data_IF_750098665002
#
_entry.id   IF_750098665002
#
_cell.length_a   1.000
_cell.length_b   1.000
_cell.length_c   1.000
_cell.angle_alpha   90.00
_cell.angle_beta   90.00
_cell.angle_gamma   90.00
#
_symmetry.space_group_name_H-M   'P 1'
#
loop_
_entity.id
_entity.type
_entity.pdbx_description
1 polymer ?
#
# COMPACT_ATOMS: atom_id res chain seq x y z
N UNK A 1 2.48 15.57 -16.74
CA UNK A 1 2.09 15.77 -15.02
C UNK A 1 0.28 15.30 -14.45
N UNK A 2 -0.37 14.73 -15.29
CA UNK A 2 -1.82 14.22 -15.03
C UNK A 2 -1.66 12.79 -14.53
N UNK A 3 -0.54 11.87 -14.90
CA UNK A 3 -0.44 10.64 -14.58
C UNK A 3 -0.45 10.70 -13.21
N UNK A 4 0.86 11.77 -12.44
CA UNK A 4 0.89 11.25 -10.93
C UNK A 4 -0.45 11.96 -10.07
N UNK A 5 -1.04 12.62 -10.49
CA UNK A 5 -2.44 13.24 -10.07
C UNK A 5 -3.68 12.32 -10.09
N UNK A 6 -3.29 11.60 -11.39
CA UNK A 6 -4.71 10.19 -11.37
C UNK A 6 -4.19 8.96 -10.59
N UNK A 7 -2.63 8.73 -10.19
CA UNK A 7 -2.10 7.93 -9.35
C UNK A 7 -2.94 8.05 -8.09
N UNK A 8 -3.07 9.48 -7.50
CA UNK A 8 -2.92 9.77 -6.26
C UNK A 8 -4.42 9.18 -6.07
N UNK A 9 -4.99 9.93 -7.06
CA UNK A 9 -6.43 10.24 -6.75
C UNK A 9 -7.17 8.32 -6.39
N UNK A 10 -6.29 7.30 -7.50
CA UNK A 10 -7.15 6.08 -7.66
C UNK A 10 -6.18 6.22 -5.85
N UNK A 11 -5.26 5.92 -5.41
CA UNK A 11 -4.39 5.50 -4.25
C UNK A 11 -5.68 5.96 -3.10
N UNK A 12 -5.62 7.49 -3.09
CA UNK A 12 -6.80 8.03 -2.39
C UNK A 12 -8.58 7.20 -2.07
N UNK A 13 -8.43 6.56 -3.51
CA UNK A 13 -10.02 5.88 -3.76
C UNK A 13 -10.02 4.23 -2.96
N UNK A 14 -8.83 3.96 -3.12
CA UNK A 14 -8.43 2.57 -2.38
C UNK A 14 -8.44 2.48 -1.16
N UNK A 15 -7.31 3.58 -0.53
CA UNK A 15 -7.04 4.60 0.73
C UNK A 15 -8.91 4.07 1.52
N UNK A 16 -9.36 5.00 1.13
CA UNK A 16 -10.80 5.47 1.19
C UNK A 16 -12.10 3.91 1.43
N UNK A 17 -11.95 3.48 0.21
CA UNK A 17 -12.94 1.94 -0.22
C UNK A 17 -12.39 1.01 1.28
N UNK A 18 -11.32 0.87 1.50
CA UNK A 18 -11.34 -0.53 2.47
C UNK A 18 -12.44 -0.05 3.97
N UNK A 19 -12.18 1.38 4.90
CA UNK A 19 -12.80 1.79 5.52
C UNK A 19 -14.32 1.93 5.34
N UNK A 20 -14.48 2.49 3.93
CA UNK A 20 -16.04 2.53 3.44
C UNK A 20 -16.83 1.64 3.20
N UNK A 21 -16.23 0.07 3.11
CA UNK A 21 -17.10 -1.45 2.27
C UNK A 21 -16.99 -1.71 3.64
N UNK A 22 -16.11 -1.84 4.11
CA UNK A 22 -15.90 -3.12 5.21
C UNK A 22 -15.56 -2.68 6.58
N UNK A 23 -15.50 -1.43 7.45
CA UNK A 23 -15.02 -0.52 8.34
C UNK A 23 -14.04 -1.83 9.61
N UNK A 24 -15.24 -2.52 9.80
CA UNK A 24 -14.71 -3.90 10.50
C UNK A 24 -13.75 -4.51 10.77
N UNK A 25 -13.77 -4.87 9.52
CA UNK A 25 -12.94 -6.49 8.91
C UNK A 25 -11.48 -5.14 8.97
N UNK A 26 -11.70 -3.78 8.05
CA UNK A 26 -10.76 -3.15 7.94
C UNK A 26 -9.46 -2.93 9.38
N UNK A 27 -10.44 -2.74 10.40
CA UNK A 27 -9.91 -2.61 11.58
C UNK A 27 -9.27 -3.63 12.34
N UNK A 28 -9.68 -4.65 12.18
CA UNK A 28 -9.31 -6.10 12.50
C UNK A 28 -7.92 -6.21 11.78
N UNK A 29 -7.92 -6.06 10.38
CA UNK A 29 -6.51 -6.27 9.89
C UNK A 29 -5.44 -5.47 10.42
N UNK A 30 -5.99 -4.26 10.33
CA UNK A 30 -4.92 -3.44 10.86
C UNK A 30 -4.47 -3.47 12.43
N UNK A 31 -5.33 -4.11 13.16
CA UNK A 31 -5.23 -4.38 14.50
C UNK A 31 -4.39 -5.64 14.50
N UNK A 32 -4.46 -6.77 13.85
CA UNK A 32 -3.48 -7.67 13.38
C UNK A 32 -1.81 -7.06 13.02
N UNK A 33 -2.39 -6.68 12.33
CA UNK A 33 -0.99 -5.93 11.52
C UNK A 33 0.05 -4.87 12.69
N UNK A 34 -1.02 -4.23 13.37
CA UNK A 34 0.06 -3.95 14.75
C UNK A 34 0.21 -4.60 15.97
N UNK A 35 -0.20 -5.70 15.28
CA UNK A 35 0.48 -6.58 16.51
C UNK A 35 1.50 -7.48 16.34
N UNK A 36 1.57 -7.23 15.11
CA UNK A 36 2.43 -8.47 14.54
C UNK A 36 4.22 -7.42 15.07
N UNK A 37 5.10 -8.54 15.08
CA UNK A 37 6.31 -7.53 15.74
C UNK A 37 6.90 -6.96 14.52
N UNK A 38 7.59 -5.93 15.02
CA UNK A 38 7.96 -4.66 14.08
C UNK A 38 9.09 -5.17 12.81
N UNK A 39 10.03 -6.66 13.28
CA UNK A 39 10.38 -6.94 12.23
C UNK A 39 9.35 -7.40 11.27
N UNK A 40 8.68 -7.64 11.10
CA UNK A 40 7.69 -8.54 10.27
C UNK A 40 6.85 -7.50 9.55
N UNK A 41 6.73 -6.62 10.39
CA UNK A 41 6.77 -5.32 9.44
C UNK A 41 6.96 -4.56 8.41
N UNK A 42 8.45 -4.47 9.17
CA UNK A 42 9.38 -4.35 8.48
C UNK A 42 9.84 -4.78 6.90
N UNK A 43 9.83 -5.78 7.43
CA UNK A 43 9.81 -6.95 6.11
C UNK A 43 9.00 -7.00 5.17
N UNK A 44 7.35 -7.04 5.70
CA UNK A 44 6.22 -6.67 4.55
C UNK A 44 6.61 -4.99 4.03
N UNK A 45 6.57 -4.25 4.54
CA UNK A 45 6.83 -2.88 4.11
C UNK A 45 8.23 -2.57 2.98
N UNK A 46 9.91 -3.54 3.44
CA UNK A 46 10.83 -3.92 2.79
C UNK A 46 10.28 -4.36 1.82
N UNK A 47 9.57 -5.32 1.21
CA UNK A 47 9.07 -6.23 0.43
C UNK A 47 8.04 -5.22 -0.56
N UNK A 48 7.31 -4.36 -0.01
CA UNK A 48 7.00 -3.27 -0.91
C UNK A 48 7.56 -3.06 -1.75
N UNK A 49 8.32 -1.92 -0.89
CA UNK A 49 9.18 -0.66 -1.47
C UNK A 49 10.00 -1.40 -2.32
N UNK A 50 10.64 -2.82 -2.38
CA UNK A 50 11.63 -3.35 -3.28
C UNK A 50 11.01 -3.99 -4.64
N UNK A 51 9.73 -4.32 -4.17
CA UNK A 51 8.82 -4.56 -5.75
C UNK A 51 7.97 -3.38 -6.35
N UNK A 52 8.41 -2.20 -5.57
CA UNK A 52 7.81 -0.72 -6.09
C UNK A 52 8.92 -0.49 -7.07
N UNK A 53 9.56 -0.40 -6.49
CA UNK A 53 11.35 0.13 -6.94
C UNK A 53 11.52 -1.40 -8.18
N UNK A 54 11.43 -2.28 -8.26
CA UNK A 54 11.57 -3.19 -9.05
C UNK A 54 10.76 -2.24 -10.59
N UNK A 55 9.77 -2.77 -10.28
CA UNK A 55 8.79 -2.04 -11.09
C UNK A 55 9.10 -0.59 -11.68
N UNK A 56 9.33 -0.02 -11.22
CA UNK A 56 9.57 1.79 -11.64
C UNK A 56 10.87 1.39 -12.35
N UNK A 57 11.87 0.49 -11.90
CA UNK A 57 13.44 0.72 -12.36
C UNK A 57 12.97 -0.21 -13.93
N UNK A 58 12.23 -0.86 -13.58
CA UNK A 58 12.00 -1.82 -14.64
C UNK A 58 10.55 -0.66 -16.00
N UNK A 59 9.78 0.26 -15.49
CA UNK A 59 9.22 1.15 -16.32
C UNK A 59 10.08 1.98 -16.76
N UNK A 60 11.13 2.54 -16.18
CA UNK A 60 12.45 3.37 -16.15
C UNK A 60 13.29 3.66 -17.35
N UNK A 61 13.44 2.22 -17.63
CA UNK A 61 14.64 1.82 -18.54
C UNK A 61 14.21 1.36 -19.41
N UNK A 62 12.54 0.83 -19.90
CA UNK A 62 12.45 0.50 -20.97
C UNK A 62 12.10 1.76 -22.58
#
# INVERSE_FOLDING_TARGET
>A
MDAILLGFALLLVFEGLGPLLAPRLWQQLLAQISQLDPQQLRRLGGCLVVSGVVILWMKLHG
#
